data_IF_947579090349
#
_entry.id   IF_947579090349
#
_cell.length_a   1.000
_cell.length_b   1.000
_cell.length_c   1.000
_cell.angle_alpha   90.00
_cell.angle_beta   90.00
_cell.angle_gamma   90.00
#
_symmetry.space_group_name_H-M   'P 1'
#
loop_
_entity.id
_entity.type
_entity.pdbx_description
1 polymer ?
2 non-polymer ?
3 non-polymer ?
4 non-polymer ?
5 non-polymer ?
6 water ?
#
# COMPACT_ATOMS: atom_id res chain seq x y z
N UNK A 1 -1.71 -11.63 -4.91
CA UNK A 1 -0.65 -10.68 -4.59
C UNK A 1 -1.20 -9.25 -4.67
N UNK A 2 -0.78 -8.38 -3.74
CA UNK A 2 -1.19 -6.97 -3.75
C UNK A 2 -0.23 -6.22 -4.69
N UNK A 3 -0.77 -5.59 -5.75
CA UNK A 3 0.02 -4.89 -6.76
C UNK A 3 -0.35 -3.42 -6.87
N UNK A 4 0.66 -2.57 -7.15
CA UNK A 4 0.45 -1.14 -7.46
C UNK A 4 -0.30 -1.10 -8.80
N UNK A 5 -1.34 -0.25 -8.90
CA UNK A 5 -2.12 -0.10 -10.13
C UNK A 5 -1.91 1.28 -10.67
N UNK A 6 -1.75 1.37 -11.98
CA UNK A 6 -1.59 2.66 -12.66
C UNK A 6 -2.96 3.25 -13.04
N UNK A 7 -3.25 4.45 -12.52
CA UNK A 7 -4.46 5.24 -12.77
C UNK A 7 -3.98 6.68 -13.02
N UNK A 8 -4.36 7.28 -14.18
CA UNK A 8 -3.96 8.64 -14.54
C UNK A 8 -4.34 9.68 -13.48
N UNK A 9 -3.35 10.50 -13.07
CA UNK A 9 -3.45 11.56 -12.06
C UNK A 9 -3.91 11.05 -10.65
N UNK A 10 -3.78 9.72 -10.40
CA UNK A 10 -4.17 9.09 -9.14
C UNK A 10 -3.10 8.08 -8.69
N UNK A 11 -2.26 8.49 -7.72
CA UNK A 11 -1.18 7.66 -7.16
C UNK A 11 -1.59 6.94 -5.86
N UNK A 12 -0.85 5.88 -5.52
CA UNK A 12 -1.06 5.09 -4.30
C UNK A 12 -2.13 4.00 -4.33
N UNK A 13 -2.81 3.81 -5.49
CA UNK A 13 -3.84 2.78 -5.58
C UNK A 13 -3.23 1.38 -5.74
N UNK A 14 -3.68 0.44 -4.90
CA UNK A 14 -3.24 -0.96 -4.94
C UNK A 14 -4.45 -1.88 -5.20
N UNK A 15 -4.23 -3.03 -5.83
CA UNK A 15 -5.27 -4.03 -6.11
C UNK A 15 -4.83 -5.39 -5.59
N UNK A 16 -5.75 -6.08 -4.90
CA UNK A 16 -5.51 -7.45 -4.41
C UNK A 16 -5.79 -8.36 -5.62
N UNK A 17 -4.71 -8.84 -6.26
CA UNK A 17 -4.77 -9.68 -7.47
C UNK A 17 -4.93 -11.15 -7.14
N UNK A 18 -5.66 -11.88 -8.01
CA UNK A 18 -5.83 -13.33 -7.95
C UNK A 18 -4.51 -13.95 -8.41
N UNK A 19 -3.79 -13.24 -9.32
CA UNK A 19 -2.50 -13.64 -9.87
C UNK A 19 -1.41 -13.55 -8.80
N UNK A 20 -0.39 -14.39 -8.94
CA UNK A 20 0.77 -14.43 -8.07
C UNK A 20 1.75 -13.30 -8.41
N UNK A 21 1.71 -12.77 -9.65
CA UNK A 21 2.62 -11.73 -10.11
C UNK A 21 2.03 -10.32 -10.27
N UNK A 22 2.92 -9.34 -10.24
CA UNK A 22 2.68 -7.91 -10.46
C UNK A 22 3.57 -7.55 -11.64
N UNK A 23 3.24 -6.47 -12.34
CA UNK A 23 4.05 -5.99 -13.45
C UNK A 23 4.14 -4.49 -13.52
N UNK A 24 5.17 -4.02 -14.22
CA UNK A 24 5.38 -2.63 -14.55
C UNK A 24 5.81 -2.64 -15.99
N UNK A 25 5.00 -1.99 -16.84
CA UNK A 25 5.26 -1.92 -18.27
C UNK A 25 5.66 -0.51 -18.66
N UNK A 26 6.79 -0.39 -19.39
CA UNK A 26 7.32 0.90 -19.83
C UNK A 26 7.80 0.94 -21.28
N UNK A 27 7.80 2.15 -21.87
CA UNK A 27 8.34 2.44 -23.20
C UNK A 27 9.15 3.73 -23.07
N UNK A 28 10.45 3.68 -23.41
CA UNK A 28 11.40 4.80 -23.28
C UNK A 28 11.42 5.35 -21.82
N UNK A 29 11.26 4.48 -20.82
CA UNK A 29 11.21 4.88 -19.41
C UNK A 29 9.85 5.32 -18.90
N UNK A 30 8.95 5.72 -19.82
CA UNK A 30 7.59 6.15 -19.50
C UNK A 30 6.71 4.93 -19.16
N UNK A 31 6.10 4.95 -17.97
CA UNK A 31 5.21 3.90 -17.50
C UNK A 31 3.90 3.90 -18.29
N UNK A 32 3.60 2.79 -18.98
CA UNK A 32 2.36 2.64 -19.75
C UNK A 32 1.35 1.79 -18.99
N UNK A 33 1.79 1.13 -17.91
CA UNK A 33 0.94 0.32 -17.07
C UNK A 33 1.63 -0.32 -15.89
N UNK A 34 0.84 -0.59 -14.85
CA UNK A 34 1.24 -1.26 -13.61
C UNK A 34 -0.01 -1.98 -13.14
N UNK A 35 0.12 -3.28 -12.92
CA UNK A 35 -1.02 -4.04 -12.45
C UNK A 35 -0.76 -5.49 -12.10
N UNK A 36 -1.82 -6.29 -12.21
CA UNK A 36 -1.88 -7.72 -11.90
C UNK A 36 -1.29 -8.57 -13.04
N UNK A 37 -0.71 -9.71 -12.69
CA UNK A 37 -0.16 -10.67 -13.65
C UNK A 37 1.18 -10.28 -14.26
N UNK A 38 1.62 -11.06 -15.27
CA UNK A 38 2.87 -10.80 -16.00
C UNK A 38 2.60 -10.90 -17.51
N UNK A 39 2.36 -9.75 -18.18
CA UNK A 39 2.09 -9.81 -19.63
C UNK A 39 3.36 -9.92 -20.47
N UNK A 40 3.22 -10.49 -21.67
CA UNK A 40 4.33 -10.61 -22.63
C UNK A 40 4.46 -9.29 -23.42
N UNK A 41 5.71 -8.88 -23.78
CA UNK A 41 5.95 -7.67 -24.61
C UNK A 41 7.31 -7.65 -25.29
N UNK A 42 7.33 -7.18 -26.55
CA UNK A 42 8.53 -7.06 -27.36
C UNK A 42 8.94 -5.57 -27.42
N UNK A 43 10.23 -5.29 -27.67
CA UNK A 43 10.82 -3.95 -27.81
C UNK A 43 9.95 -3.03 -28.70
N UNK A 44 9.78 -1.72 -28.38
CA UNK A 44 10.39 -0.95 -27.28
C UNK A 44 9.75 -1.17 -25.91
N UNK A 45 8.65 -1.96 -25.86
CA UNK A 45 7.91 -2.26 -24.65
C UNK A 45 8.70 -3.17 -23.72
N UNK A 46 8.93 -2.70 -22.48
CA UNK A 46 9.72 -3.42 -21.47
C UNK A 46 8.86 -3.74 -20.27
N UNK A 47 8.82 -5.02 -19.85
CA UNK A 47 8.05 -5.48 -18.69
C UNK A 47 9.00 -5.89 -17.56
N UNK A 48 8.64 -5.50 -16.34
CA UNK A 48 9.33 -5.89 -15.12
C UNK A 48 8.30 -6.66 -14.31
N UNK A 49 8.53 -7.96 -14.11
CA UNK A 49 7.60 -8.80 -13.34
C UNK A 49 8.19 -9.21 -12.02
N UNK A 50 7.36 -9.33 -10.99
CA UNK A 50 7.77 -9.70 -9.63
C UNK A 50 6.61 -10.39 -8.91
N UNK A 51 6.89 -11.13 -7.82
CA UNK A 51 5.87 -11.94 -7.15
C UNK A 51 5.69 -11.67 -5.64
N UNK A 52 5.85 -10.43 -5.19
CA UNK A 52 5.62 -10.10 -3.77
C UNK A 52 4.79 -8.84 -3.63
N UNK A 53 4.07 -8.67 -2.49
CA UNK A 53 3.21 -7.50 -2.29
C UNK A 53 3.96 -6.19 -2.49
N UNK A 54 3.36 -5.27 -3.29
CA UNK A 54 3.84 -3.92 -3.60
C UNK A 54 5.21 -3.91 -4.33
N UNK A 55 5.58 -5.05 -4.97
CA UNK A 55 6.87 -5.21 -5.65
C UNK A 55 7.02 -4.37 -6.92
N UNK A 56 5.91 -4.12 -7.64
CA UNK A 56 5.93 -3.39 -8.92
C UNK A 56 5.90 -1.86 -8.77
N UNK A 57 6.67 -1.32 -7.80
CA UNK A 57 6.73 0.13 -7.58
C UNK A 57 7.40 0.87 -8.75
N UNK B 1 18.54 -6.36 0.34
CA UNK B 1 17.25 -6.02 -0.24
C UNK B 1 17.15 -4.51 -0.46
N UNK B 2 16.39 -4.09 -1.50
CA UNK B 2 16.16 -2.68 -1.83
C UNK B 2 14.91 -2.23 -1.08
N UNK B 3 15.10 -1.32 -0.12
CA UNK B 3 14.03 -0.80 0.73
C UNK B 3 13.72 0.66 0.50
N UNK B 4 12.43 1.04 0.63
CA UNK B 4 11.97 2.43 0.62
C UNK B 4 12.55 3.06 1.90
N UNK B 5 13.02 4.30 1.77
CA UNK B 5 13.59 5.02 2.89
C UNK B 5 12.72 6.21 3.17
N UNK B 6 12.46 6.46 4.47
CA UNK B 6 11.70 7.61 4.92
C UNK B 6 12.63 8.81 5.08
N UNK B 7 12.41 9.83 4.24
CA UNK B 7 13.13 11.12 4.24
C UNK B 7 12.05 12.20 4.16
N UNK B 8 12.03 13.14 5.11
CA UNK B 8 11.03 14.22 5.17
C UNK B 8 11.02 15.06 3.89
N UNK B 9 9.81 15.25 3.32
CA UNK B 9 9.51 16.00 2.09
C UNK B 9 10.25 15.44 0.83
N UNK B 10 10.76 14.19 0.90
CA UNK B 10 11.50 13.55 -0.18
C UNK B 10 11.03 12.10 -0.35
N UNK B 11 10.16 11.86 -1.36
CA UNK B 11 9.62 10.52 -1.67
C UNK B 11 10.40 9.85 -2.81
N UNK B 12 10.28 8.53 -2.89
CA UNK B 12 10.92 7.75 -3.94
C UNK B 12 12.36 7.33 -3.71
N UNK B 13 12.98 7.70 -2.56
CA UNK B 13 14.35 7.27 -2.25
C UNK B 13 14.36 5.84 -1.74
N UNK B 14 15.23 5.02 -2.36
CA UNK B 14 15.42 3.62 -2.02
C UNK B 14 16.88 3.39 -1.64
N UNK B 15 17.13 2.42 -0.74
CA UNK B 15 18.49 2.06 -0.32
C UNK B 15 18.70 0.57 -0.51
N UNK B 16 19.88 0.19 -1.08
CA UNK B 16 20.26 -1.20 -1.25
C UNK B 16 20.87 -1.62 0.10
N UNK B 17 20.07 -2.35 0.89
CA UNK B 17 20.43 -2.81 2.23
C UNK B 17 21.24 -4.10 2.22
N UNK B 18 22.15 -4.25 3.19
CA UNK B 18 22.92 -5.47 3.43
C UNK B 18 21.96 -6.51 4.04
N UNK B 19 20.97 -6.02 4.81
CA UNK B 19 19.92 -6.81 5.46
C UNK B 19 18.96 -7.38 4.42
N UNK B 20 18.38 -8.54 4.74
CA UNK B 20 17.40 -9.21 3.89
C UNK B 20 16.01 -8.58 4.02
N UNK B 21 15.77 -7.84 5.12
CA UNK B 21 14.48 -7.25 5.37
C UNK B 21 14.44 -5.73 5.29
N UNK B 22 13.21 -5.21 5.18
CA UNK B 22 12.86 -3.80 5.11
C UNK B 22 11.86 -3.68 6.25
N UNK B 23 11.58 -2.43 6.66
CA UNK B 23 10.59 -2.18 7.71
C UNK B 23 9.82 -0.89 7.48
N UNK B 24 8.67 -0.81 8.12
CA UNK B 24 7.83 0.36 8.20
C UNK B 24 7.41 0.42 9.68
N UNK B 25 7.84 1.49 10.37
CA UNK B 25 7.58 1.72 11.80
C UNK B 25 6.51 2.80 11.95
N UNK B 26 5.46 2.50 12.73
CA UNK B 26 4.35 3.42 12.95
C UNK B 26 3.91 3.50 14.41
N UNK B 27 3.27 4.63 14.75
CA UNK B 27 2.61 4.81 16.04
C UNK B 27 1.21 5.32 15.68
N UNK B 28 0.19 4.48 15.96
CA UNK B 28 -1.23 4.73 15.67
C UNK B 28 -1.42 5.25 14.24
N UNK B 29 -0.83 4.55 13.30
CA UNK B 29 -0.94 4.88 11.89
C UNK B 29 0.05 5.87 11.34
N UNK B 30 0.62 6.74 12.18
CA UNK B 30 1.61 7.73 11.79
C UNK B 30 2.97 7.05 11.56
N UNK B 31 3.52 7.18 10.35
CA UNK B 31 4.83 6.60 9.99
C UNK B 31 5.96 7.37 10.67
N UNK B 32 6.73 6.68 11.52
CA UNK B 32 7.87 7.30 12.22
C UNK B 32 9.20 6.87 11.59
N UNK B 33 9.16 5.90 10.68
CA UNK B 33 10.33 5.41 9.98
C UNK B 33 10.07 4.32 8.95
N UNK B 34 11.00 4.21 8.00
CA UNK B 34 11.01 3.22 6.92
C UNK B 34 12.46 3.05 6.52
N UNK B 35 12.94 1.82 6.47
CA UNK B 35 14.32 1.58 6.09
C UNK B 35 14.74 0.13 6.05
N UNK B 36 16.06 -0.09 6.28
CA UNK B 36 16.73 -1.39 6.25
C UNK B 36 16.53 -2.15 7.55
N UNK B 37 16.51 -3.48 7.43
CA UNK B 37 16.39 -4.41 8.54
C UNK B 37 15.02 -4.52 9.14
N UNK B 38 14.94 -5.20 10.29
CA UNK B 38 13.71 -5.39 11.03
C UNK B 38 13.97 -5.06 12.51
N UNK B 39 13.68 -3.81 12.94
CA UNK B 39 13.94 -3.45 14.34
C UNK B 39 12.88 -3.98 15.29
N UNK B 40 13.27 -4.14 16.56
CA UNK B 40 12.40 -4.63 17.62
C UNK B 40 11.42 -3.53 18.04
N UNK B 41 10.12 -3.88 18.08
CA UNK B 41 9.02 -3.00 18.45
C UNK B 41 9.05 -2.72 19.94
N UNK B 42 9.29 -1.46 20.29
CA UNK B 42 9.31 -0.98 21.67
C UNK B 42 8.03 -0.16 21.84
N UNK B 43 6.96 -0.82 22.34
CA UNK B 43 5.61 -0.32 22.61
C UNK B 43 5.52 1.18 22.96
N UNK B 44 4.57 1.98 22.41
CA UNK B 44 3.48 1.63 21.47
C UNK B 44 3.86 1.61 19.98
N UNK B 45 5.14 1.46 19.65
CA UNK B 45 5.60 1.40 18.26
C UNK B 45 5.13 0.06 17.64
N UNK B 46 4.69 0.10 16.36
CA UNK B 46 4.29 -1.07 15.58
C UNK B 46 5.20 -1.17 14.35
N UNK B 47 5.80 -2.36 14.13
CA UNK B 47 6.69 -2.60 13.00
C UNK B 47 6.03 -3.57 12.02
N UNK B 48 6.20 -3.28 10.73
CA UNK B 48 5.76 -4.16 9.64
C UNK B 48 7.05 -4.51 8.92
N UNK B 49 7.47 -5.78 8.99
CA UNK B 49 8.70 -6.22 8.33
C UNK B 49 8.37 -7.10 7.14
N UNK B 50 9.16 -6.98 6.08
CA UNK B 50 8.99 -7.72 4.83
C UNK B 50 10.36 -7.98 4.22
N UNK B 51 10.47 -9.00 3.35
CA UNK B 51 11.76 -9.43 2.84
C UNK B 51 11.86 -9.45 1.30
N UNK B 52 11.42 -8.39 0.64
CA UNK B 52 11.50 -8.30 -0.81
C UNK B 52 11.65 -6.85 -1.27
N UNK B 53 12.27 -6.63 -2.43
CA UNK B 53 12.49 -5.28 -2.94
C UNK B 53 11.21 -4.46 -2.99
N UNK B 54 11.31 -3.22 -2.47
CA UNK B 54 10.26 -2.20 -2.41
C UNK B 54 9.00 -2.65 -1.62
N UNK B 55 9.15 -3.65 -0.75
CA UNK B 55 8.04 -4.22 0.02
C UNK B 55 7.46 -3.28 1.10
N UNK B 56 8.31 -2.44 1.70
CA UNK B 56 7.94 -1.57 2.82
C UNK B 56 7.31 -0.23 2.39
N UNK B 57 6.42 -0.29 1.39
CA UNK B 57 5.72 0.88 0.89
C UNK B 57 4.66 1.36 1.91
N UNK C 1 -1.68 5.79 5.86
CA UNK C 1 -2.03 4.39 6.06
C UNK C 1 -2.72 3.83 4.80
N UNK C 2 -2.52 2.52 4.50
CA UNK C 2 -3.18 1.85 3.36
C UNK C 2 -4.57 1.36 3.82
N UNK C 3 -5.65 1.86 3.19
CA UNK C 3 -7.03 1.53 3.54
C UNK C 3 -7.80 0.84 2.43
N UNK C 4 -8.73 -0.06 2.80
CA UNK C 4 -9.67 -0.70 1.87
C UNK C 4 -10.62 0.43 1.43
N UNK C 5 -11.00 0.46 0.16
CA UNK C 5 -11.95 1.45 -0.36
C UNK C 5 -13.17 0.69 -0.84
N UNK C 6 -14.36 1.04 -0.33
CA UNK C 6 -15.62 0.44 -0.73
C UNK C 6 -15.95 0.92 -2.15
N UNK C 7 -16.00 -0.05 -3.08
CA UNK C 7 -16.37 0.15 -4.49
C UNK C 7 -17.37 -0.96 -4.82
N UNK C 8 -18.58 -0.60 -5.31
CA UNK C 8 -19.63 -1.57 -5.64
C UNK C 8 -19.17 -2.58 -6.69
N UNK C 9 -19.37 -3.88 -6.37
CA UNK C 9 -19.03 -5.05 -7.20
C UNK C 9 -17.51 -5.15 -7.51
N UNK C 10 -16.66 -4.43 -6.75
CA UNK C 10 -15.21 -4.40 -6.93
C UNK C 10 -14.50 -4.51 -5.57
N UNK C 11 -14.05 -5.73 -5.21
CA UNK C 11 -13.34 -5.97 -3.95
C UNK C 11 -11.81 -5.95 -4.14
N UNK C 12 -11.08 -5.76 -3.05
CA UNK C 12 -9.62 -5.77 -3.07
C UNK C 12 -8.92 -4.47 -3.41
N UNK C 13 -9.66 -3.39 -3.69
CA UNK C 13 -9.03 -2.09 -4.00
C UNK C 13 -8.61 -1.38 -2.72
N UNK C 14 -7.33 -0.96 -2.67
CA UNK C 14 -6.75 -0.25 -1.54
C UNK C 14 -6.22 1.11 -1.99
N UNK C 15 -6.22 2.09 -1.08
CA UNK C 15 -5.70 3.44 -1.34
C UNK C 15 -4.68 3.81 -0.26
N UNK C 16 -3.55 4.39 -0.69
CA UNK C 16 -2.50 4.88 0.20
C UNK C 16 -2.98 6.26 0.65
N UNK C 17 -3.49 6.35 1.88
CA UNK C 17 -4.03 7.58 2.46
C UNK C 17 -2.95 8.44 3.11
N UNK C 18 -3.14 9.77 3.04
CA UNK C 18 -2.30 10.77 3.71
C UNK C 18 -2.62 10.70 5.21
N UNK C 19 -3.88 10.35 5.55
CA UNK C 19 -4.41 10.19 6.91
C UNK C 19 -3.80 8.96 7.56
N UNK C 20 -3.71 8.98 8.90
CA UNK C 20 -3.20 7.85 9.67
C UNK C 20 -4.28 6.75 9.84
N UNK C 21 -5.56 7.13 9.68
CA UNK C 21 -6.70 6.24 9.88
C UNK C 21 -7.45 5.79 8.64
N UNK C 22 -8.18 4.67 8.80
CA UNK C 22 -9.12 4.06 7.86
C UNK C 22 -10.45 4.05 8.59
N UNK C 23 -11.54 3.96 7.82
CA UNK C 23 -12.86 3.90 8.42
C UNK C 23 -13.75 2.90 7.72
N UNK C 24 -14.78 2.51 8.45
CA UNK C 24 -15.87 1.68 7.99
C UNK C 24 -17.14 2.36 8.56
N UNK C 25 -17.98 2.90 7.66
CA UNK C 25 -19.23 3.59 8.01
C UNK C 25 -20.42 2.65 7.79
N UNK C 26 -21.30 2.56 8.80
CA UNK C 26 -22.46 1.68 8.75
C UNK C 26 -23.74 2.29 9.30
N UNK C 27 -24.88 1.74 8.84
CA UNK C 27 -26.19 2.08 9.38
C UNK C 27 -26.84 0.74 9.68
N UNK C 28 -26.99 0.47 10.99
CA UNK C 28 -27.60 -0.73 11.58
C UNK C 28 -27.00 -2.03 11.03
N UNK C 29 -25.67 -2.01 10.87
CA UNK C 29 -24.88 -3.12 10.37
C UNK C 29 -24.51 -3.08 8.91
N UNK C 30 -25.35 -2.42 8.10
CA UNK C 30 -25.16 -2.28 6.64
C UNK C 30 -24.04 -1.27 6.34
N UNK C 31 -22.99 -1.71 5.62
CA UNK C 31 -21.84 -0.86 5.23
C UNK C 31 -22.24 0.14 4.17
N UNK C 32 -22.13 1.45 4.50
CA UNK C 32 -22.45 2.51 3.55
C UNK C 32 -21.16 3.15 2.97
N UNK C 33 -20.01 2.80 3.54
CA UNK C 33 -18.72 3.31 3.11
C UNK C 33 -17.51 2.77 3.85
N UNK C 34 -16.35 2.80 3.18
CA UNK C 34 -15.04 2.41 3.69
C UNK C 34 -13.99 3.20 2.91
N UNK C 35 -13.07 3.86 3.61
CA UNK C 35 -12.00 4.65 3.00
C UNK C 35 -10.99 5.26 3.94
N UNK C 36 -10.38 6.39 3.52
CA UNK C 36 -9.36 7.16 4.23
C UNK C 36 -9.95 8.01 5.32
N UNK C 37 -9.17 8.20 6.38
CA UNK C 37 -9.49 9.07 7.49
C UNK C 37 -10.50 8.52 8.45
N UNK C 38 -10.97 9.40 9.35
CA UNK C 38 -11.97 9.07 10.33
C UNK C 38 -13.06 10.16 10.33
N UNK C 39 -14.16 9.96 9.57
CA UNK C 39 -15.19 11.01 9.50
C UNK C 39 -16.08 11.03 10.72
N UNK C 40 -16.69 12.20 10.97
CA UNK C 40 -17.61 12.42 12.08
C UNK C 40 -18.95 11.76 11.80
N UNK C 41 -19.43 10.98 12.78
CA UNK C 41 -20.67 10.23 12.73
C UNK C 41 -21.87 11.18 12.82
N UNK C 42 -22.67 11.24 11.73
CA UNK C 42 -23.87 12.07 11.66
C UNK C 42 -25.05 11.10 11.78
N UNK C 43 -25.53 10.87 13.03
CA UNK C 43 -26.59 9.94 13.45
C UNK C 43 -27.74 9.76 12.43
N UNK C 44 -28.23 8.52 12.14
CA UNK C 44 -27.91 7.21 12.75
C UNK C 44 -26.68 6.47 12.19
N UNK C 45 -25.77 7.20 11.52
CA UNK C 45 -24.54 6.61 10.98
C UNK C 45 -23.59 6.23 12.14
N UNK C 46 -22.90 5.08 12.03
CA UNK C 46 -21.90 4.61 12.99
C UNK C 46 -20.56 4.41 12.27
N UNK C 47 -19.48 4.96 12.82
CA UNK C 47 -18.14 4.84 12.24
C UNK C 47 -17.25 3.96 13.11
N UNK C 48 -16.45 3.11 12.46
CA UNK C 48 -15.44 2.27 13.11
C UNK C 48 -14.12 2.75 12.51
N UNK C 49 -13.26 3.34 13.33
CA UNK C 49 -11.97 3.83 12.83
C UNK C 49 -10.83 2.96 13.35
N UNK C 50 -9.79 2.79 12.52
CA UNK C 50 -8.62 2.00 12.85
C UNK C 50 -7.38 2.62 12.18
N UNK C 51 -6.18 2.31 12.70
CA UNK C 51 -4.96 2.97 12.25
C UNK C 51 -3.84 2.03 11.77
N UNK C 52 -4.17 0.90 11.16
CA UNK C 52 -3.12 0.02 10.63
C UNK C 52 -3.47 -0.39 9.19
N UNK C 53 -2.48 -0.71 8.35
CA UNK C 53 -2.75 -1.09 6.95
C UNK C 53 -3.78 -2.20 6.84
N UNK C 54 -4.80 -1.99 5.95
CA UNK C 54 -5.88 -2.94 5.65
C UNK C 54 -6.81 -3.28 6.84
N UNK C 55 -6.82 -2.42 7.87
CA UNK C 55 -7.59 -2.63 9.10
C UNK C 55 -9.11 -2.51 8.92
N UNK C 56 -9.57 -1.65 7.99
CA UNK C 56 -11.01 -1.38 7.79
C UNK C 56 -11.70 -2.42 6.87
N UNK C 57 -11.39 -3.70 7.06
CA UNK C 57 -11.98 -4.79 6.30
C UNK C 57 -13.48 -5.00 6.63
#
# INVERSE_FOLDING_TARGET
TICHIQISKTHGILKTCEENSCYKMSVRGWIIGRGCGCPSAVRPRQVQCCTSDKCNY
TICHIQISKTHGILKTCEENSCYKMSVRGWIIGRGCGCPSAVRPRQVQCCTSDKCNY
TICHIQISKTHGILKTCEENSCYKMSVRGWIIGRGCGCPSAVRPRQVQCCTSDKCNY
#
